data_IF_005549757190
#
_entry.id   IF_005549757190
#
_cell.length_a   1.000
_cell.length_b   1.000
_cell.length_c   1.000
_cell.angle_alpha   90.00
_cell.angle_beta   90.00
_cell.angle_gamma   90.00
#
_symmetry.space_group_name_H-M   'P 1'
#
loop_
_entity.id
_entity.type
_entity.pdbx_description
1 polymer ?
#
# COMPACT_ATOMS: atom_id res chain seq x y z
N UNK A 1 18.59 -26.26 13.82
CA UNK A 1 16.87 -26.02 13.79
C UNK A 1 16.58 -24.59 14.42
N UNK A 2 15.93 -24.08 13.73
CA UNK A 2 15.51 -22.68 13.96
C UNK A 2 14.70 -22.69 15.34
N UNK A 3 15.08 -22.03 16.09
CA UNK A 3 14.15 -22.15 17.63
C UNK A 3 12.87 -20.64 17.69
N UNK A 4 13.41 -19.89 17.26
CA UNK A 4 12.70 -18.81 16.18
C UNK A 4 12.11 -18.96 15.42
N UNK A 5 10.53 -17.76 15.83
CA UNK A 5 10.11 -17.02 16.65
C UNK A 5 9.60 -17.75 17.54
N UNK A 6 8.77 -19.15 16.98
CA UNK A 6 8.10 -20.09 18.02
C UNK A 6 8.93 -21.61 17.44
N UNK A 7 9.13 -22.27 18.64
CA UNK A 7 9.85 -23.82 18.50
C UNK A 7 8.55 -24.19 17.82
N UNK A 8 9.05 -25.19 17.06
CA UNK A 8 7.63 -26.31 16.53
C UNK A 8 7.48 -27.78 16.78
N UNK A 9 9.05 -28.19 17.25
CA UNK A 9 9.53 -29.59 16.81
C UNK A 9 9.04 -30.19 18.48
N UNK A 10 8.84 -29.84 19.08
CA UNK A 10 8.91 -30.21 20.38
C UNK A 10 8.54 -29.59 21.50
N UNK A 11 8.32 -30.21 22.89
CA UNK A 11 8.32 -29.53 24.17
C UNK A 11 9.74 -28.41 24.55
N UNK A 12 9.36 -27.14 25.29
CA UNK A 12 10.24 -25.59 25.49
C UNK A 12 11.40 -26.37 25.86
N UNK A 13 11.61 -27.47 26.53
CA UNK A 13 12.44 -27.87 26.71
C UNK A 13 13.29 -28.54 25.82
N UNK A 14 13.12 -29.17 24.79
CA UNK A 14 13.70 -29.52 23.57
C UNK A 14 14.05 -28.28 22.68
N UNK A 15 13.31 -27.27 22.89
CA UNK A 15 13.44 -25.75 22.52
C UNK A 15 14.52 -24.97 23.02
N UNK A 16 14.83 -25.03 24.35
CA UNK A 16 15.86 -24.93 25.08
C UNK A 16 17.40 -25.46 24.60
N UNK A 17 16.81 -27.21 24.45
CA UNK A 17 18.17 -27.99 24.41
C UNK A 17 18.52 -28.08 23.13
N UNK A 18 17.85 -27.52 22.25
CA UNK A 18 18.42 -27.39 20.65
C UNK A 18 19.01 -25.89 20.75
N UNK A 19 18.68 -25.25 21.58
CA UNK A 19 19.20 -23.44 21.41
C UNK A 19 20.56 -23.95 22.36
N UNK A 20 20.81 -24.41 22.91
CA UNK A 20 21.75 -24.74 23.68
C UNK A 20 23.21 -25.72 23.12
N UNK A 21 22.51 -26.65 22.35
CA UNK A 21 23.47 -27.45 21.31
C UNK A 21 24.12 -26.28 20.50
N UNK A 22 23.19 -26.07 19.72
CA UNK A 22 23.79 -25.10 18.48
C UNK A 22 25.02 -23.49 18.93
N UNK A 23 24.49 -23.08 20.20
CA UNK A 23 25.49 -22.59 20.78
C UNK A 23 26.75 -23.15 21.79
N UNK A 24 26.90 -24.47 21.51
CA UNK A 24 28.48 -24.97 21.97
C UNK A 24 28.14 -25.29 23.62
N UNK A 25 27.03 -24.60 24.28
CA UNK A 25 26.64 -24.74 25.86
C UNK A 25 26.33 -26.17 26.63
N UNK A 26 26.34 -26.97 26.25
CA UNK A 26 25.74 -28.71 26.11
C UNK A 26 26.11 -29.05 27.46
N UNK A 27 27.57 -28.67 27.76
CA UNK A 27 28.24 -29.56 28.49
C UNK A 27 28.42 -28.20 30.25
N UNK A 28 27.81 -26.89 29.93
CA UNK A 28 27.66 -26.14 31.06
C UNK A 28 26.41 -26.07 31.40
N UNK A 29 25.59 -26.69 31.18
CA UNK A 29 24.07 -26.67 31.48
C UNK A 29 23.56 -27.55 32.06
N UNK A 30 22.41 -28.09 33.15
CA UNK A 30 21.81 -28.98 33.22
C UNK A 30 20.31 -28.62 32.96
N UNK A 31 19.17 -30.07 32.84
CA UNK A 31 17.94 -29.76 32.84
C UNK A 31 17.31 -30.20 34.13
N UNK A 32 16.43 -29.48 34.60
CA UNK A 32 15.58 -29.38 35.46
C UNK A 32 13.99 -29.46 35.02
N UNK A 33 13.35 -29.73 35.28
CA UNK A 33 11.83 -29.91 35.31
C UNK A 33 11.49 -29.45 34.63
N UNK A 34 11.48 -27.59 35.13
CA UNK A 34 10.81 -26.94 34.81
C UNK A 34 11.68 -25.36 34.58
N UNK A 35 13.24 -25.65 34.50
CA UNK A 35 14.39 -24.74 34.77
C UNK A 35 15.55 -25.20 34.17
N UNK A 36 16.24 -24.01 33.43
CA UNK A 36 17.74 -24.56 33.01
C UNK A 36 18.64 -24.32 34.11
N UNK A 37 19.90 -24.93 34.27
CA UNK A 37 20.70 -24.41 35.77
C UNK A 37 21.37 -24.50 34.39
N UNK A 38 22.70 -23.16 35.06
CA UNK A 38 23.75 -22.84 33.76
C UNK A 38 25.23 -22.86 35.09
N UNK A 39 26.03 -23.28 34.67
CA UNK A 39 27.70 -23.82 35.43
C UNK A 39 27.93 -22.69 35.43
N UNK A 40 28.34 -21.95 34.77
CA UNK A 40 29.50 -20.47 34.36
C UNK A 40 28.76 -19.55 34.61
N UNK A 41 29.15 -18.23 34.85
CA UNK A 41 28.13 -16.69 34.35
C UNK A 41 28.75 -16.74 33.26
N UNK A 42 29.81 -17.48 32.65
CA UNK A 42 30.87 -17.07 30.60
C UNK A 42 29.67 -17.52 30.16
N UNK A 43 28.74 -18.26 29.99
CA UNK A 43 27.99 -18.70 29.39
C UNK A 43 26.67 -18.20 29.12
N UNK A 44 26.05 -17.52 30.47
CA UNK A 44 25.03 -16.69 30.51
C UNK A 44 25.74 -15.32 29.92
N UNK A 45 26.70 -14.70 30.16
CA UNK A 45 27.00 -13.66 29.05
C UNK A 45 26.92 -13.87 28.28
N UNK A 46 27.50 -14.87 27.51
CA UNK A 46 28.33 -14.90 26.02
C UNK A 46 26.57 -15.10 25.16
N UNK A 47 25.54 -15.38 25.98
CA UNK A 47 24.58 -15.84 25.67
C UNK A 47 23.47 -14.48 25.56
N UNK A 48 23.46 -13.58 26.57
CA UNK A 48 23.15 -12.48 26.53
C UNK A 48 23.90 -11.58 25.38
N UNK A 49 24.99 -11.73 25.55
CA UNK A 49 25.68 -10.78 24.42
C UNK A 49 25.14 -10.86 22.83
N UNK A 50 25.09 -12.53 22.41
CA UNK A 50 24.20 -12.80 21.14
C UNK A 50 22.83 -12.31 21.12
N UNK A 51 22.03 -12.10 21.94
CA UNK A 51 20.82 -11.83 21.96
C UNK A 51 20.85 -10.59 21.68
N UNK A 52 21.52 -9.60 22.72
CA UNK A 52 22.23 -8.23 22.19
C UNK A 52 21.96 -7.88 20.99
N UNK A 53 23.24 -8.87 20.23
CA UNK A 53 23.47 -8.94 18.54
C UNK A 53 22.61 -9.02 17.77
N UNK A 54 21.40 -9.86 18.15
CA UNK A 54 20.41 -9.94 17.17
C UNK A 54 19.00 -9.07 17.52
N UNK A 55 19.13 -8.83 18.59
CA UNK A 55 18.34 -7.49 18.34
C UNK A 55 17.84 -6.37 17.25
N UNK A 56 19.13 -5.90 16.93
CA UNK A 56 19.28 -4.97 15.82
C UNK A 56 18.42 -5.34 14.84
N UNK A 57 18.77 -7.06 14.44
CA UNK A 57 18.82 -7.16 13.14
C UNK A 57 16.96 -7.75 13.18
N UNK A 58 16.31 -8.06 14.12
CA UNK A 58 15.14 -8.31 14.49
C UNK A 58 14.26 -6.47 14.46
N UNK A 59 14.46 -5.69 14.91
CA UNK A 59 14.22 -4.84 14.63
C UNK A 59 14.02 -4.58 13.18
N UNK A 60 15.28 -3.78 12.74
CA UNK A 60 15.49 -4.24 10.77
C UNK A 60 14.32 -4.81 10.46
N UNK A 61 14.11 -6.05 10.47
CA UNK A 61 13.05 -6.79 9.91
C UNK A 61 11.91 -6.34 10.48
N UNK A 62 11.60 -6.00 11.40
CA UNK A 62 10.12 -5.17 11.69
C UNK A 62 9.78 -4.38 10.92
N UNK A 63 10.93 -3.09 11.28
CA UNK A 63 10.93 -1.93 10.73
C UNK A 63 10.60 -2.14 8.92
N UNK A 64 10.75 -3.13 8.45
CA UNK A 64 10.98 -3.15 6.90
C UNK A 64 10.04 -3.81 6.49
N UNK A 65 8.91 -4.67 7.21
CA UNK A 65 7.65 -5.49 6.77
C UNK A 65 7.06 -3.94 6.92
N UNK A 66 6.79 -3.18 8.13
CA UNK A 66 6.21 -1.73 8.06
C UNK A 66 6.43 -1.14 7.46
N UNK A 67 7.46 -0.73 7.11
CA UNK A 67 7.56 0.29 5.63
C UNK A 67 7.31 -0.08 4.63
N UNK A 68 7.61 -1.89 4.49
CA UNK A 68 6.66 -2.07 3.12
C UNK A 68 5.32 -2.36 3.06
N UNK A 69 4.61 -2.32 4.35
CA UNK A 69 3.09 -2.36 4.12
C UNK A 69 2.67 -0.96 4.25
N UNK A 70 3.00 -0.05 4.52
CA UNK A 70 2.98 1.71 4.62
C UNK A 70 3.07 1.96 3.27
N UNK A 71 3.44 1.59 2.29
CA UNK A 71 4.26 2.12 1.10
C UNK A 71 3.17 1.32 0.43
N UNK A 72 2.92 0.15 0.35
CA UNK A 72 1.70 -1.26 -0.17
C UNK A 72 0.15 -0.14 -0.05
N UNK A 73 0.10 0.02 1.19
CA UNK A 73 -1.25 0.55 1.39
C UNK A 73 -1.38 1.98 1.01
N UNK A 74 0.02 2.98 0.32
CA UNK A 74 -0.47 4.28 0.30
C UNK A 74 -0.47 4.44 -1.72
N UNK A 75 -0.08 3.34 -1.81
CA UNK A 75 0.11 3.32 -3.50
C UNK A 75 -1.19 2.38 -3.97
N UNK A 76 -1.89 1.36 -3.22
CA UNK A 76 -3.20 1.43 -3.60
C UNK A 76 -4.23 2.00 -3.14
N UNK A 77 -4.22 3.71 -2.24
CA UNK A 77 -4.90 4.71 -2.48
C UNK A 77 -4.81 5.31 -3.57
N UNK A 78 -3.40 5.65 -3.56
CA UNK A 78 -2.98 6.23 -5.07
C UNK A 78 -4.01 6.12 -6.39
N UNK A 79 -4.03 4.65 -6.63
CA UNK A 79 -4.05 4.06 -7.67
C UNK A 79 -5.54 3.90 -7.61
N UNK A 80 -6.71 3.96 -6.57
CA UNK A 80 -8.10 4.09 -6.20
C UNK A 80 -8.36 5.62 -6.59
N UNK A 81 -7.59 6.67 -6.35
CA UNK A 81 -8.01 8.38 -6.62
C UNK A 81 -7.54 8.09 -7.94
N UNK A 82 -6.72 7.73 -8.47
CA UNK A 82 -6.44 8.17 -10.45
C UNK A 82 -7.22 6.84 -11.10
N UNK A 83 -8.20 6.37 -10.43
CA UNK A 83 -9.51 5.78 -11.13
C UNK A 83 -10.36 6.57 -10.78
N UNK A 84 -10.93 7.08 -9.71
CA UNK A 84 -12.00 7.74 -9.61
C UNK A 84 -11.71 9.27 -9.83
N UNK A 85 -10.65 9.67 -10.01
CA UNK A 85 -10.58 11.07 -10.57
C UNK A 85 -10.67 10.95 -12.39
N UNK A 86 -10.47 9.13 -12.76
CA UNK A 86 -10.38 9.23 -14.55
C UNK A 86 -11.85 8.77 -14.79
N UNK A 87 -12.56 8.01 -13.81
CA UNK A 87 -14.23 7.75 -13.93
C UNK A 87 -15.34 8.85 -14.08
N UNK A 88 -14.50 10.16 -13.38
CA UNK A 88 -15.03 11.42 -12.51
C UNK A 88 -15.45 12.49 -14.18
N UNK A 89 -14.03 12.37 -14.10
CA UNK A 89 -13.32 13.13 -15.53
C UNK A 89 -14.22 12.79 -17.06
N UNK A 90 -14.29 11.10 -17.17
CA UNK A 90 -15.22 10.52 -18.21
C UNK A 90 -16.67 11.13 -17.70
N UNK A 91 -17.56 11.13 -16.84
CA UNK A 91 -18.60 11.55 -16.15
C UNK A 91 -19.09 13.00 -16.45
N UNK A 92 -17.77 14.08 -16.32
CA UNK A 92 -17.69 15.47 -16.71
C UNK A 92 -18.10 15.66 -18.21
N UNK A 93 -17.11 15.14 -18.62
CA UNK A 93 -17.29 15.20 -20.16
C UNK A 93 -18.68 14.72 -20.57
N UNK A 94 -19.07 13.66 -20.23
CA UNK A 94 -20.00 12.87 -20.92
C UNK A 94 -21.48 13.72 -20.81
N UNK A 95 -21.43 14.16 -19.43
CA UNK A 95 -22.55 14.97 -18.97
C UNK A 95 -22.42 16.43 -19.54
N UNK A 96 -21.58 16.70 -19.68
CA UNK A 96 -21.24 18.38 -20.70
C UNK A 96 -22.04 17.72 -22.32
N UNK A 97 -21.13 17.00 -22.96
CA UNK A 97 -22.05 16.84 -24.33
C UNK A 97 -23.48 16.61 -24.17
N UNK A 98 -23.85 15.95 -23.41
CA UNK A 98 -25.12 15.76 -23.35
C UNK A 98 -25.97 16.84 -22.95
N UNK A 99 -25.45 17.92 -22.53
CA UNK A 99 -25.78 19.19 -21.97
C UNK A 99 -26.17 19.84 -23.20
N UNK A 100 -24.92 19.61 -23.84
CA UNK A 100 -25.33 20.84 -25.33
C UNK A 100 -25.94 20.05 -26.28
N UNK A 101 -26.00 18.54 -26.35
CA UNK A 101 -27.34 18.22 -27.10
C UNK A 101 -28.22 18.05 -27.12
N UNK A 102 -28.57 18.58 -25.74
CA UNK A 102 -29.92 19.05 -25.32
C UNK A 102 -29.92 20.46 -25.77
N UNK A 103 -29.29 21.74 -25.34
CA UNK A 103 -29.17 22.75 -25.64
C UNK A 103 -29.68 22.85 -27.08
N UNK A 104 -28.63 22.24 -27.78
CA UNK A 104 -29.19 22.32 -29.43
C UNK A 104 -29.68 21.44 -29.61
N UNK A 105 -30.50 20.72 -29.29
CA UNK A 105 -31.73 19.89 -29.77
C UNK A 105 -32.52 19.93 -30.95
N UNK A 106 -33.16 21.67 -30.98
CA UNK A 106 -33.89 22.43 -31.64
C UNK A 106 -33.47 23.54 -32.68
N UNK A 107 -32.28 23.60 -32.86
CA UNK A 107 -31.15 24.69 -33.30
C UNK A 107 -31.18 24.64 -34.94
N UNK A 108 -31.58 23.33 -35.59
CA UNK A 108 -31.99 23.65 -36.97
C UNK A 108 -33.24 24.27 -37.36
N UNK A 109 -34.46 24.03 -36.37
CA UNK A 109 -36.17 24.76 -36.29
C UNK A 109 -35.29 26.19 -35.94
N UNK A 110 -34.78 27.10 -35.28
CA UNK A 110 -34.70 28.10 -35.22
C UNK A 110 -33.94 28.99 -36.27
N UNK A 111 -34.81 30.16 -36.85
CA UNK A 111 -34.40 31.10 -37.59
C UNK A 111 -32.84 31.25 -37.78
N UNK A 112 -32.00 31.27 -36.63
CA UNK A 112 -30.57 31.81 -36.81
C UNK A 112 -29.86 30.43 -36.65
N UNK A 113 -30.61 29.05 -36.66
CA UNK A 113 -30.04 27.43 -36.59
C UNK A 113 -29.44 27.53 -35.30
N UNK A 114 -29.72 28.15 -34.30
CA UNK A 114 -29.14 27.99 -32.85
C UNK A 114 -28.09 28.62 -32.67
N UNK A 115 -27.32 30.25 -33.20
CA UNK A 115 -26.83 30.97 -32.61
C UNK A 115 -26.56 31.83 -31.90
N UNK A 116 -28.32 32.06 -31.06
CA UNK A 116 -28.22 32.35 -29.67
C UNK A 116 -28.55 31.70 -29.07
N UNK A 117 -28.01 30.32 -28.92
CA UNK A 117 -28.21 29.22 -27.83
C UNK A 117 -26.57 29.47 -27.31
N UNK A 118 -26.76 29.72 -25.78
CA UNK A 118 -25.74 29.64 -25.17
C UNK A 118 -25.20 28.68 -24.72
N UNK A 119 -23.89 28.14 -24.69
CA UNK A 119 -22.93 27.26 -24.81
C UNK A 119 -23.09 27.22 -23.16
N UNK A 120 -22.82 25.68 -22.77
CA UNK A 120 -23.15 25.37 -21.47
C UNK A 120 -21.32 25.54 -20.89
N UNK A 121 -20.87 25.73 -19.59
CA UNK A 121 -19.55 26.25 -19.36
C UNK A 121 -18.66 24.22 -19.19
N UNK A 122 -17.70 24.47 -20.01
CA UNK A 122 -17.03 22.80 -19.90
C UNK A 122 -16.59 22.84 -18.93
N UNK A 123 -15.94 21.38 -18.75
CA UNK A 123 -15.60 20.98 -17.21
C UNK A 123 -14.49 21.13 -17.77
N UNK A 124 -12.87 21.18 -16.48
CA UNK A 124 -12.13 21.10 -16.41
C UNK A 124 -11.47 20.20 -17.46
N UNK A 125 -11.71 18.97 -17.72
CA UNK A 125 -11.25 17.72 -18.57
C UNK A 125 -11.41 18.27 -20.13
N UNK A 126 -12.36 19.40 -20.63
CA UNK A 126 -13.01 19.50 -21.96
C UNK A 126 -12.47 21.24 -22.35
N UNK A 127 -11.69 21.79 -21.65
CA UNK A 127 -11.43 23.25 -21.91
C UNK A 127 -10.40 23.06 -22.79
N UNK A 128 -10.01 22.51 -23.58
CA UNK A 128 -8.73 22.12 -24.36
C UNK A 128 -9.89 21.96 -25.58
N UNK A 129 -10.65 21.38 -25.59
CA UNK A 129 -11.53 20.90 -26.92
C UNK A 129 -12.76 22.00 -27.15
N UNK A 130 -12.77 22.85 -26.38
CA UNK A 130 -13.86 23.79 -26.38
C UNK A 130 -13.52 24.88 -27.37
N UNK A 131 -12.29 25.43 -27.55
CA UNK A 131 -12.02 26.00 -28.50
C UNK A 131 -11.91 25.83 -30.20
N UNK A 132 -11.79 24.45 -30.16
CA UNK A 132 -12.06 23.70 -31.57
C UNK A 132 -13.27 23.46 -31.68
N UNK A 133 -14.52 23.37 -30.50
CA UNK A 133 -15.84 23.15 -30.96
C UNK A 133 -16.62 24.31 -31.34
N UNK A 134 -16.31 25.30 -30.48
CA UNK A 134 -16.31 26.44 -31.21
C UNK A 134 -16.36 26.85 -32.42
N UNK A 135 -14.72 26.55 -33.24
CA UNK A 135 -14.63 26.82 -34.11
C UNK A 135 -15.48 26.40 -35.09
N UNK A 136 -15.43 24.79 -35.26
CA UNK A 136 -16.57 24.12 -35.76
C UNK A 136 -17.88 24.35 -35.62
N UNK A 137 -18.36 24.49 -35.12
CA UNK A 137 -19.31 25.68 -34.64
C UNK A 137 -19.65 26.62 -36.06
N UNK A 138 -19.09 27.86 -35.49
CA UNK A 138 -18.43 28.84 -36.11
C UNK A 138 -18.70 28.77 -37.54
N UNK A 139 -17.93 27.88 -38.35
CA UNK A 139 -17.85 27.35 -39.53
C UNK A 139 -19.31 26.66 -40.31
N UNK A 140 -20.10 25.90 -39.45
CA UNK A 140 -21.31 25.49 -39.87
C UNK A 140 -22.90 26.54 -40.05
#
# INVERSE_FOLDING_TARGET
QYTWPNFRAGSDRDGVRVLIEEKGFAQDVKYGHTKIFIRSPKTLFALEQQRNDMIPHIVTLLQKQVRGWIARRNYKKMKAAMAIMRAYKTYKLRSYVQELANRFRNAKQMRDYGKSVQWPHPPLAGRKAESKLHRIFDFW
#
